data_IF_162038315853
#
_entry.id   IF_162038315853
#
_cell.length_a   1.000
_cell.length_b   1.000
_cell.length_c   1.000
_cell.angle_alpha   90.00
_cell.angle_beta   90.00
_cell.angle_gamma   90.00
#
_symmetry.space_group_name_H-M   'P 1'
#
loop_
_entity.id
_entity.type
_entity.pdbx_description
1 polymer ?
#
# COMPACT_ATOMS: atom_id res chain seq x y z
N UNK A 1 -16.03 -2.16 -16.55
CA UNK A 1 -15.35 -1.49 -16.54
C UNK A 1 -14.96 -1.42 -14.72
N UNK A 2 -14.47 -1.47 -14.42
CA UNK A 2 -14.16 -0.59 -12.17
C UNK A 2 -15.39 0.97 -12.12
N UNK A 3 -16.05 0.77 -11.57
CA UNK A 3 -16.30 1.54 -11.27
C UNK A 3 -16.36 2.46 -9.77
N UNK A 4 -15.66 3.76 -10.18
CA UNK A 4 -14.49 4.31 -9.05
C UNK A 4 -15.33 4.28 -7.62
N UNK A 5 -16.55 4.79 -7.49
CA UNK A 5 -17.44 4.96 -7.22
C UNK A 5 -18.19 3.48 -5.86
N UNK A 6 -18.03 2.39 -6.28
CA UNK A 6 -17.75 1.53 -5.97
C UNK A 6 -17.17 0.35 -5.37
N UNK A 7 -15.47 1.01 -5.29
CA UNK A 7 -14.17 0.83 -4.47
C UNK A 7 -14.74 0.35 -2.88
N UNK A 8 -15.02 -0.71 -2.55
CA UNK A 8 -15.73 -1.12 -1.34
C UNK A 8 -14.33 -0.50 -0.33
N UNK A 9 -13.38 0.45 -0.39
CA UNK A 9 -12.84 0.61 0.94
C UNK A 9 -12.68 2.30 0.93
N UNK A 10 -12.13 2.60 2.63
CA UNK A 10 -11.88 3.34 2.62
C UNK A 10 -10.45 3.59 3.57
N UNK A 11 -9.92 4.53 3.36
CA UNK A 11 -8.35 4.88 4.14
C UNK A 11 -8.47 5.38 5.35
N UNK A 12 -8.77 4.06 6.51
CA UNK A 12 -8.39 4.16 7.82
C UNK A 12 -7.02 4.29 8.67
N UNK A 13 -6.13 4.55 7.98
CA UNK A 13 -4.97 4.70 8.94
C UNK A 13 -3.89 4.87 7.85
N UNK A 14 -3.03 6.09 7.84
CA UNK A 14 -1.55 6.17 7.84
C UNK A 14 -0.90 6.60 8.21
N UNK A 15 0.76 5.74 8.55
CA UNK A 15 1.65 6.49 9.04
C UNK A 15 2.89 6.69 8.39
N UNK A 16 3.16 7.15 8.78
CA UNK A 16 4.66 8.15 7.73
C UNK A 16 5.84 8.04 8.60
N UNK A 17 6.83 7.94 8.12
CA UNK A 17 8.77 8.21 8.94
C UNK A 17 9.36 8.74 8.12
N UNK A 18 10.03 9.53 8.62
CA UNK A 18 10.49 10.54 7.18
C UNK A 18 12.14 10.01 7.50
N UNK A 19 12.95 9.23 7.54
CA UNK A 19 14.16 8.68 7.64
C UNK A 19 15.32 9.32 7.59
N UNK A 20 15.00 10.42 6.38
CA UNK A 20 16.42 10.74 5.62
C UNK A 20 15.47 11.97 4.79
N UNK A 21 16.70 13.14 4.20
CA UNK A 21 16.15 13.93 3.54
C UNK A 21 16.55 13.75 2.35
N UNK A 22 15.63 13.98 1.39
CA UNK A 22 15.87 14.25 0.10
C UNK A 22 16.63 15.28 -0.65
N UNK A 23 17.55 15.34 -1.54
CA UNK A 23 18.48 16.39 -2.37
C UNK A 23 17.57 16.45 -3.72
N UNK A 24 17.46 17.50 -3.60
CA UNK A 24 16.97 18.54 -5.51
C UNK A 24 17.66 17.38 -6.56
N UNK A 25 18.14 16.95 -6.77
CA UNK A 25 19.13 16.23 -7.67
C UNK A 25 18.86 14.47 -7.37
N UNK A 26 18.33 14.08 -6.15
CA UNK A 26 18.35 12.49 -6.00
C UNK A 26 17.22 11.74 -6.49
N UNK A 27 17.26 10.97 -7.66
CA UNK A 27 16.44 10.46 -7.73
C UNK A 27 15.73 9.16 -7.01
N UNK A 28 14.35 9.17 -6.40
CA UNK A 28 14.05 8.96 -5.47
C UNK A 28 13.21 7.41 -6.36
N UNK A 29 13.24 6.24 -5.53
CA UNK A 29 12.37 4.91 -5.86
C UNK A 29 11.52 4.59 -4.84
N UNK A 30 10.38 4.32 -5.78
CA UNK A 30 8.68 3.84 -4.54
C UNK A 30 8.67 2.74 -4.44
N UNK A 31 8.89 1.88 -3.98
CA UNK A 31 8.16 0.66 -3.82
C UNK A 31 7.22 0.61 -2.73
N UNK A 32 6.31 -0.65 -3.49
CA UNK A 32 4.60 -0.75 -2.54
C UNK A 32 4.57 -2.27 -2.47
N UNK A 33 3.84 -2.61 -1.46
CA UNK A 33 3.71 -4.04 -1.35
C UNK A 33 2.87 -4.03 -0.26
N UNK A 34 1.75 -5.01 -1.21
CA UNK A 34 0.78 -5.60 -0.05
C UNK A 34 1.27 -5.84 1.59
N UNK A 35 1.17 -5.55 2.68
CA UNK A 35 1.88 -6.37 3.81
C UNK A 35 0.59 -7.27 4.55
N UNK A 36 -0.70 -7.03 3.89
CA UNK A 36 -1.31 -7.82 4.87
C UNK A 36 -2.54 -7.65 4.48
N UNK A 37 -3.78 -9.32 4.35
CA UNK A 37 -4.80 -9.00 4.22
C UNK A 37 -5.96 -9.42 5.19
N UNK A 38 -6.30 -8.52 6.25
CA UNK A 38 -7.71 -9.38 7.19
C UNK A 38 -8.83 -9.77 6.34
N UNK A 39 -10.06 -9.60 7.88
CA UNK A 39 -11.32 -10.10 7.29
C UNK A 39 -11.77 -8.81 6.51
N UNK A 40 -11.89 -7.89 7.02
CA UNK A 40 -12.22 -6.36 6.60
C UNK A 40 -11.41 -5.80 6.30
N UNK A 41 -9.82 -5.87 6.51
CA UNK A 41 -9.36 -4.59 6.07
C UNK A 41 -7.75 -5.61 4.94
N UNK A 42 -6.88 -4.54 4.27
CA UNK A 42 -5.50 -4.84 3.96
C UNK A 42 -4.72 -3.89 4.14
N UNK A 43 -3.38 -3.85 4.11
CA UNK A 43 -2.39 -2.98 4.66
C UNK A 43 -1.55 -2.61 3.22
N UNK A 44 -1.14 -2.02 3.19
CA UNK A 44 -0.04 -1.60 2.46
C UNK A 44 1.30 -1.06 2.81
N UNK A 45 1.99 -1.27 2.29
CA UNK A 45 3.95 -1.02 2.81
C UNK A 45 4.28 -0.32 1.90
N UNK A 46 4.63 1.21 1.78
CA UNK A 46 5.41 1.61 1.21
C UNK A 46 7.20 2.30 1.72
N UNK A 47 8.41 2.05 0.49
CA UNK A 47 9.51 2.71 1.04
C UNK A 47 9.95 3.55 -0.18
N UNK A 48 10.34 4.59 0.21
CA UNK A 48 10.78 5.57 -0.78
C UNK A 48 12.74 5.84 -0.54
N UNK A 49 13.47 5.06 -1.50
CA UNK A 49 14.85 5.09 -1.16
C UNK A 49 15.47 6.23 -2.17
N UNK A 50 16.75 6.39 -2.16
CA UNK A 50 18.04 7.46 -3.04
C UNK A 50 17.93 6.08 -3.70
N UNK A 51 18.41 6.22 -5.16
CA UNK A 51 18.74 5.17 -6.12
C UNK A 51 19.79 4.65 -6.15
N UNK A 52 20.88 5.78 -6.19
CA UNK A 52 21.79 4.88 -6.13
C UNK A 52 22.65 4.80 -4.67
N UNK A 53 21.91 5.08 -3.50
CA UNK A 53 22.99 4.65 -2.23
C UNK A 53 22.00 3.52 -1.78
N UNK A 54 20.55 3.48 -1.87
CA UNK A 54 20.03 2.54 -1.07
C UNK A 54 19.33 3.30 -0.24
N UNK A 55 19.82 4.65 0.18
CA UNK A 55 19.19 5.19 1.40
C UNK A 55 17.80 5.13 1.50
N UNK A 56 17.29 4.94 2.72
CA UNK A 56 15.76 4.78 3.31
C UNK A 56 15.03 6.42 3.67
N UNK A 57 14.71 6.91 2.63
CA UNK A 57 13.89 8.54 2.61
C UNK A 57 13.10 8.66 3.51
N UNK A 58 12.00 7.25 3.13
CA UNK A 58 10.47 7.56 3.53
C UNK A 58 10.11 5.93 4.02
N UNK A 59 9.72 5.70 4.80
CA UNK A 59 8.91 4.24 5.18
C UNK A 59 7.36 5.03 5.44
N UNK A 60 6.75 3.99 5.19
CA UNK A 60 4.79 4.33 5.31
C UNK A 60 3.91 2.85 5.01
N UNK A 61 3.28 3.14 5.80
CA UNK A 61 2.26 2.28 5.72
C UNK A 61 0.60 2.95 5.97
N UNK A 62 -0.19 1.88 5.03
CA UNK A 62 -1.68 2.54 4.88
C UNK A 62 -2.57 1.18 5.00
N UNK A 63 -3.76 1.45 6.39
CA UNK A 63 -4.83 0.55 6.45
C UNK A 63 -5.69 1.00 5.58
N UNK A 64 -6.59 0.04 4.89
CA UNK A 64 -7.91 0.43 4.08
C UNK A 64 -8.79 -0.55 4.83
N UNK A 65 -9.63 -0.13 4.82
CA UNK A 65 -10.96 -1.25 5.62
C UNK A 65 -12.16 -0.59 4.54
N UNK A 66 -12.42 -2.36 4.12
CA UNK A 66 -13.62 -2.68 3.07
C UNK A 66 -14.70 -2.14 3.76
N UNK A 67 -15.77 -1.18 2.91
CA UNK A 67 -16.80 -0.72 3.67
C UNK A 67 -17.50 -0.70 2.40
N UNK A 68 -19.22 -0.45 2.57
CA UNK A 68 -20.14 -0.55 1.80
C UNK A 68 -20.90 0.86 1.93
N UNK A 69 -20.54 1.77 1.40
CA UNK A 69 -21.19 3.09 1.22
C UNK A 69 -22.80 2.95 1.48
N UNK A 70 -23.61 1.99 0.72
CA UNK A 70 -24.93 2.42 0.57
C UNK A 70 -25.72 1.84 2.48
N UNK A 71 -24.82 0.74 2.61
CA UNK A 71 -25.34 0.30 4.12
C UNK A 71 -24.39 1.17 5.25
N UNK A 72 -23.75 1.70 4.46
CA UNK A 72 -22.90 2.32 5.61
C UNK A 72 -22.31 1.12 6.54
N UNK A 73 -21.36 0.34 6.43
CA UNK A 73 -20.91 -0.46 7.64
C UNK A 73 -19.14 -1.12 6.22
N UNK A 74 -18.31 -1.37 7.59
CA UNK A 74 -17.86 -2.19 7.04
C UNK A 74 -17.84 -3.92 6.39
N UNK A 75 -17.02 -4.14 5.49
CA UNK A 75 -17.42 -5.46 4.99
C UNK A 75 -16.65 -6.47 4.72
N UNK A 76 -16.47 -7.35 4.56
CA UNK A 76 -15.35 -8.31 4.52
C UNK A 76 -14.59 -8.39 3.22
N UNK A 77 -13.29 -8.61 2.90
CA UNK A 77 -12.65 -8.48 1.74
C UNK A 77 -13.36 -9.24 0.86
N UNK A 78 -13.49 -8.17 -0.20
CA UNK A 78 -14.38 -9.03 -1.28
C UNK A 78 -13.52 -10.02 -1.84
N UNK A 79 -13.90 -11.21 -2.28
CA UNK A 79 -12.86 -12.05 -2.81
C UNK A 79 -12.09 -11.75 -4.24
N UNK A 80 -13.02 -11.28 -5.16
CA UNK A 80 -12.09 -10.78 -6.09
C UNK A 80 -10.95 -9.76 -6.04
N UNK A 81 -11.26 -9.01 -4.91
CA UNK A 81 -10.17 -7.96 -4.45
C UNK A 81 -8.91 -8.70 -3.88
N UNK A 82 -9.56 -10.27 -2.60
CA UNK A 82 -8.48 -10.61 -2.30
C UNK A 82 -7.70 -11.32 -2.96
N UNK A 83 -8.03 -11.83 -3.90
CA UNK A 83 -7.33 -12.35 -5.32
C UNK A 83 -6.48 -11.41 -5.65
N UNK A 84 -6.98 -10.67 -6.00
CA UNK A 84 -6.23 -9.65 -7.04
C UNK A 84 -5.15 -9.31 -5.79
N UNK A 85 -5.06 -8.71 -4.92
CA UNK A 85 -3.97 -8.61 -4.36
C UNK A 85 -2.57 -9.64 -4.00
N UNK A 86 -3.39 -10.29 -3.81
CA UNK A 86 -2.67 -12.23 -3.37
C UNK A 86 -1.75 -12.03 -4.57
N UNK A 87 -2.24 -11.92 -5.58
CA UNK A 87 -1.77 -11.53 -7.20
C UNK A 87 -0.68 -10.92 -7.51
N UNK A 88 -1.27 -9.84 -7.04
CA UNK A 88 -0.10 -8.66 -7.01
C UNK A 88 1.29 -8.05 -6.15
N UNK A 89 1.04 -9.23 -4.90
CA UNK A 89 2.22 -8.97 -3.64
C UNK A 89 2.76 -10.89 -4.64
N UNK A 90 2.07 -11.80 -5.36
CA UNK A 90 2.75 -12.79 -5.87
C UNK A 90 3.53 -12.54 -7.24
N UNK A 91 3.04 -11.15 -7.71
CA UNK A 91 3.71 -11.21 -8.61
C UNK A 91 5.01 -10.47 -8.43
N UNK A 92 5.23 -10.31 -7.28
CA UNK A 92 6.76 -9.67 -7.09
C UNK A 92 6.86 -8.35 -7.67
N UNK A 93 5.95 -7.04 -7.22
CA UNK A 93 6.50 -5.94 -7.18
C UNK A 93 8.13 -6.00 -6.55
N UNK A 94 9.33 -5.74 -7.09
CA UNK A 94 10.66 -5.91 -6.35
C UNK A 94 10.53 -5.12 -4.94
N UNK A 95 10.65 -6.38 -4.19
CA UNK A 95 11.28 -6.03 -2.62
C UNK A 95 12.11 -4.90 -2.87
N UNK A 96 11.98 -4.09 -2.15
CA UNK A 96 12.69 -2.62 -1.72
C UNK A 96 14.06 -3.50 -1.44
N UNK A 97 15.25 -3.06 -1.59
CA UNK A 97 16.48 -3.37 -1.11
C UNK A 97 16.73 -3.61 0.56
N UNK A 98 16.85 -4.54 1.06
CA UNK A 98 17.11 -4.43 2.63
C UNK A 98 18.28 -4.10 2.87
N UNK A 99 18.24 -2.88 3.36
CA UNK A 99 19.91 -2.60 3.99
C UNK A 99 20.21 -2.73 5.47
#
# INVERSE_FOLDING_TARGET
>A
EPDYRRVPFILAHVSIDFRSEALVREVLVLAIRCGGIGTKSFTFEYEIRERESGRLVVEASSVQVCYDYTVKQSIPVPDELRRGLEVFEGRGLPQPPRI
#
